data_IF_196619416655
#
_entry.id   IF_196619416655
#
_cell.length_a   1.000
_cell.length_b   1.000
_cell.length_c   1.000
_cell.angle_alpha   90.00
_cell.angle_beta   90.00
_cell.angle_gamma   90.00
#
_symmetry.space_group_name_H-M   'P 1'
#
loop_
_entity.id
_entity.type
_entity.pdbx_description
1 polymer ?
#
# COMPACT_ATOMS: atom_id res chain seq x y z
N UNK A 1 9.38 -27.24 24.74
CA UNK A 1 7.79 -27.40 25.23
C UNK A 1 7.08 -25.74 24.78
N UNK A 2 6.86 -25.71 23.52
CA UNK A 2 7.06 -24.20 22.81
C UNK A 2 5.76 -23.73 21.10
N UNK A 3 4.95 -25.06 21.52
CA UNK A 3 4.00 -25.15 20.11
C UNK A 3 2.88 -24.59 21.08
N UNK A 4 2.17 -24.44 22.25
CA UNK A 4 0.81 -24.72 22.68
C UNK A 4 0.55 -22.96 23.11
N UNK A 5 1.61 -22.17 23.31
CA UNK A 5 1.41 -20.58 23.22
C UNK A 5 1.47 -19.88 21.68
N UNK A 6 1.91 -20.36 20.57
CA UNK A 6 2.26 -19.60 19.46
C UNK A 6 0.89 -20.25 18.71
N UNK A 7 0.33 -21.44 18.86
CA UNK A 7 -1.07 -21.88 18.19
C UNK A 7 -2.26 -21.03 18.84
N UNK A 8 -1.79 -20.66 19.74
CA UNK A 8 -3.18 -19.98 20.26
C UNK A 8 -3.19 -18.52 20.24
N UNK A 9 -1.70 -17.99 19.96
CA UNK A 9 -1.79 -16.61 19.45
C UNK A 9 -1.84 -16.53 17.83
N UNK A 10 -1.96 -17.28 16.97
CA UNK A 10 -2.09 -17.16 15.87
C UNK A 10 -3.51 -17.75 15.68
N UNK A 11 -4.23 -18.75 16.26
CA UNK A 11 -5.56 -18.19 16.33
C UNK A 11 -6.28 -17.16 16.55
N UNK A 12 -6.16 -16.43 17.92
CA UNK A 12 -6.50 -15.42 18.17
C UNK A 12 -6.50 -14.35 17.01
N UNK A 13 -5.29 -14.09 16.34
CA UNK A 13 -5.11 -12.67 15.54
C UNK A 13 -5.76 -13.10 14.26
N UNK A 14 -5.96 -13.91 14.31
CA UNK A 14 -6.51 -14.65 12.82
C UNK A 14 -8.62 -13.92 12.95
N UNK A 15 -8.55 -14.85 14.02
CA UNK A 15 -10.31 -14.86 14.86
C UNK A 15 -10.06 -13.00 14.71
N UNK A 16 -8.79 -12.08 15.44
CA UNK A 16 -9.81 -10.70 15.45
C UNK A 16 -9.80 -9.66 14.46
N UNK A 17 -8.64 -10.02 13.60
CA UNK A 17 -8.84 -9.87 12.13
C UNK A 17 -9.69 -9.77 10.88
N UNK A 18 -10.82 -10.89 11.50
CA UNK A 18 -12.29 -10.81 10.83
C UNK A 18 -13.03 -10.31 10.94
N UNK A 19 -13.24 -9.59 11.85
CA UNK A 19 -14.24 -8.98 12.80
C UNK A 19 -14.19 -7.42 12.61
N UNK A 20 -13.28 -6.82 11.80
CA UNK A 20 -13.43 -5.64 11.68
C UNK A 20 -12.93 -5.59 9.92
N UNK A 21 -13.23 -6.24 8.84
CA UNK A 21 -12.74 -6.01 7.46
C UNK A 21 -14.27 -5.60 6.40
N UNK A 22 -14.14 -4.18 5.68
CA UNK A 22 -14.92 -4.02 5.19
C UNK A 22 -15.06 -5.27 4.27
N UNK A 23 -16.31 -5.23 3.83
CA UNK A 23 -17.17 -6.27 2.88
C UNK A 23 -16.64 -6.49 1.85
N UNK A 24 -15.86 -5.53 1.56
CA UNK A 24 -15.27 -5.85 -0.12
C UNK A 24 -14.19 -6.78 -0.26
N UNK A 25 -13.72 -6.77 1.15
CA UNK A 25 -12.30 -8.15 0.65
C UNK A 25 -12.85 -9.13 1.17
N UNK A 26 -14.61 -9.25 1.63
CA UNK A 26 -14.88 -10.52 2.29
C UNK A 26 -14.36 -11.77 1.35
N UNK A 27 -13.81 -12.84 1.92
CA UNK A 27 -14.11 -14.27 0.58
C UNK A 27 -15.35 -14.85 1.06
N UNK A 28 -16.08 -15.13 0.48
CA UNK A 28 -17.41 -15.61 0.71
C UNK A 28 -16.83 -17.48 1.37
N UNK A 29 -16.45 -17.07 2.89
CA UNK A 29 -15.97 -18.09 3.48
C UNK A 29 -17.36 -18.51 3.81
N UNK A 30 -18.42 -19.10 2.92
CA UNK A 30 -19.88 -20.01 3.89
C UNK A 30 -18.71 -21.09 4.36
N UNK A 31 -19.37 -20.80 5.65
CA UNK A 31 -18.54 -22.58 6.50
C UNK A 31 -18.38 -23.66 5.14
N UNK A 32 -17.33 -23.67 4.84
CA UNK A 32 -17.06 -24.56 3.31
C UNK A 32 -16.44 -25.87 4.77
N UNK A 33 -17.10 -26.71 5.07
CA UNK A 33 -17.13 -28.08 6.07
C UNK A 33 -16.58 -28.71 4.52
N UNK A 34 -15.10 -28.95 4.21
CA UNK A 34 -14.69 -29.66 3.55
C UNK A 34 -14.64 -30.76 4.04
N UNK A 35 -15.74 -31.78 3.93
CA UNK A 35 -15.32 -32.95 4.06
C UNK A 35 -14.16 -33.06 3.08
N UNK A 36 -13.09 -33.46 3.38
CA UNK A 36 -12.34 -34.00 3.14
C UNK A 36 -12.23 -35.23 2.90
N UNK A 37 -12.48 -35.52 1.76
CA UNK A 37 -12.90 -36.77 1.06
C UNK A 37 -10.78 -36.88 1.15
N UNK A 38 -11.17 -38.88 1.74
CA UNK A 38 -9.62 -39.38 1.33
C UNK A 38 -8.54 -39.17 0.09
N UNK A 39 -7.84 -38.07 0.27
CA UNK A 39 -7.30 -37.20 -0.62
C UNK A 39 -5.99 -35.88 -0.43
N UNK A 40 -5.42 -36.70 0.54
CA UNK A 40 -3.94 -35.68 1.23
C UNK A 40 -4.02 -33.67 1.37
N UNK A 41 -4.01 -33.54 2.55
CA UNK A 41 -3.79 -32.05 3.04
C UNK A 41 -2.93 -31.50 2.24
N UNK A 42 -1.84 -32.14 1.45
CA UNK A 42 -0.53 -31.47 0.85
C UNK A 42 -0.80 -30.60 -0.22
N UNK A 43 -2.01 -31.07 -0.97
CA UNK A 43 -2.53 -30.29 -2.54
C UNK A 43 -3.70 -28.68 -1.71
N UNK A 44 -3.94 -28.98 -0.69
CA UNK A 44 -4.96 -27.86 -0.41
C UNK A 44 -4.22 -26.68 0.35
N UNK A 45 -2.62 -26.96 0.83
CA UNK A 45 -1.91 -25.95 1.04
C UNK A 45 -1.22 -25.18 0.90
N UNK A 46 -0.85 -26.06 -0.69
CA UNK A 46 0.06 -25.36 -1.55
C UNK A 46 -0.49 -24.46 -2.50
N UNK A 47 -1.68 -24.34 -2.81
CA UNK A 47 -2.65 -23.59 -3.18
C UNK A 47 -3.08 -22.22 -2.54
N UNK A 48 -3.04 -22.40 -1.54
CA UNK A 48 -3.48 -21.44 0.14
C UNK A 48 -2.60 -20.40 -0.17
N UNK A 49 -0.79 -21.34 -0.15
CA UNK A 49 0.51 -20.64 -0.21
C UNK A 49 1.14 -19.53 -1.40
N UNK A 50 0.30 -20.32 -2.66
CA UNK A 50 0.45 -19.44 -3.62
C UNK A 50 -0.63 -18.99 -3.96
N UNK A 51 -1.51 -18.62 -3.73
CA UNK A 51 -2.72 -17.28 -3.43
C UNK A 51 -2.30 -16.56 -3.05
N UNK A 52 -1.73 -16.96 -1.41
CA UNK A 52 -1.26 -15.70 -0.67
C UNK A 52 -0.12 -14.75 -1.01
N UNK A 53 0.98 -15.80 -1.53
CA UNK A 53 2.25 -14.68 -2.12
C UNK A 53 1.50 -14.27 -3.44
N UNK A 54 0.92 -14.51 -4.57
CA UNK A 54 0.49 -13.68 -5.79
C UNK A 54 0.03 -12.34 -5.02
N UNK A 55 -0.97 -12.60 -3.98
CA UNK A 55 -1.83 -11.48 -3.47
C UNK A 55 -0.82 -10.13 -2.61
N UNK A 56 0.07 -11.06 -1.97
CA UNK A 56 0.96 -10.59 -1.30
C UNK A 56 1.83 -9.43 -2.67
N UNK A 57 2.10 -9.79 -3.36
CA UNK A 57 3.05 -9.55 -4.24
C UNK A 57 2.29 -8.34 -5.17
N UNK A 58 0.78 -8.12 -5.76
CA UNK A 58 0.15 -7.49 -5.96
C UNK A 58 -0.13 -6.18 -5.45
N UNK A 59 -0.06 -6.92 -3.36
CA UNK A 59 -0.29 -5.49 -3.04
C UNK A 59 0.97 -4.31 -2.81
N UNK A 60 2.06 -5.38 -3.18
CA UNK A 60 3.73 -4.59 -3.03
C UNK A 60 3.77 -3.77 -4.30
N UNK A 61 3.46 -4.08 -5.49
CA UNK A 61 3.28 -3.60 -6.61
C UNK A 61 2.48 -2.68 -6.79
N UNK A 62 1.21 -2.32 -6.75
CA UNK A 62 0.53 -1.07 -6.39
C UNK A 62 0.94 -0.26 -5.68
N UNK A 63 1.66 -0.54 -3.90
CA UNK A 63 2.12 0.06 -3.09
C UNK A 63 3.52 0.89 -3.74
N UNK A 64 4.05 0.02 -4.37
CA UNK A 64 5.27 0.81 -5.28
C UNK A 64 5.04 1.66 -6.20
N UNK A 65 3.56 1.21 -6.92
CA UNK A 65 3.04 2.58 -7.78
C UNK A 65 2.91 3.80 -7.56
N UNK A 66 2.04 3.27 -6.43
CA UNK A 66 1.37 4.58 -5.65
C UNK A 66 2.49 5.53 -5.41
N UNK A 67 3.91 4.72 -4.49
CA UNK A 67 5.20 5.57 -4.31
C UNK A 67 5.80 6.86 -5.39
N UNK A 68 5.58 6.15 -6.70
CA UNK A 68 6.13 6.17 -7.89
C UNK A 68 5.74 8.11 -8.16
N UNK A 69 3.81 7.49 -8.17
CA UNK A 69 2.83 8.67 -8.43
C UNK A 69 3.17 9.84 -7.75
N UNK A 70 2.78 9.60 -6.43
CA UNK A 70 3.35 10.14 -5.05
C UNK A 70 4.67 11.26 -5.31
N UNK A 71 5.98 10.43 -5.54
CA UNK A 71 7.18 11.28 -5.99
C UNK A 71 6.90 11.91 -6.90
N UNK A 72 6.53 11.64 -8.31
CA UNK A 72 6.42 12.79 -9.35
C UNK A 72 5.44 13.77 -9.22
N UNK A 73 4.25 13.88 -8.48
CA UNK A 73 3.41 14.49 -8.10
C UNK A 73 4.42 15.74 -7.30
N UNK A 74 5.42 15.30 -6.03
CA UNK A 74 5.90 15.94 -5.64
C UNK A 74 6.70 16.93 -6.30
N UNK A 75 7.89 15.96 -6.91
CA UNK A 75 8.80 16.61 -7.85
C UNK A 75 8.36 17.30 -8.60
N UNK A 76 6.94 17.70 -9.52
CA UNK A 76 6.52 18.36 -10.11
C UNK A 76 6.25 20.22 -9.14
N UNK A 77 5.70 19.65 -7.97
CA UNK A 77 5.46 20.95 -7.53
C UNK A 77 6.67 21.50 -6.62
N UNK A 78 7.79 20.64 -6.80
CA UNK A 78 8.86 21.28 -6.23
C UNK A 78 9.64 22.09 -7.01
N UNK A 79 9.52 21.43 -8.27
CA UNK A 79 10.58 22.38 -9.36
C UNK A 79 9.72 23.70 -9.73
N UNK A 80 8.22 23.70 -9.72
CA UNK A 80 6.92 24.87 -10.56
C UNK A 80 7.33 25.99 -8.79
N UNK A 81 7.42 26.03 -8.00
CA UNK A 81 7.28 26.46 -6.43
C UNK A 81 8.84 27.29 -6.82
N UNK A 82 9.94 26.28 -7.10
CA UNK A 82 11.27 26.81 -7.12
C UNK A 82 11.63 27.63 -8.88
N UNK A 83 10.91 27.22 -9.61
CA UNK A 83 11.30 28.72 -11.03
C UNK A 83 10.18 29.70 -10.82
N UNK A 84 8.72 29.64 -10.07
CA UNK A 84 8.10 30.78 -9.45
C UNK A 84 9.25 32.01 -8.93
N UNK A 85 10.23 31.37 -8.32
CA UNK A 85 10.85 31.68 -6.87
C UNK A 85 12.08 32.38 -7.52
N UNK A 86 12.24 31.29 -8.38
CA UNK A 86 13.80 32.04 -9.53
C UNK A 86 13.38 32.88 -10.39
N UNK A 87 12.13 33.14 -10.64
CA UNK A 87 11.96 34.28 -11.66
C UNK A 87 11.61 35.94 -11.04
N UNK A 88 11.38 35.47 -9.49
CA UNK A 88 11.26 36.79 -9.02
C UNK A 88 12.17 37.85 -8.24
N UNK A 89 13.58 37.68 -8.18
CA UNK A 89 14.87 38.72 -8.50
C UNK A 89 14.71 39.42 -9.55
N UNK A 90 14.66 38.75 -10.46
CA UNK A 90 14.77 39.19 -12.29
C UNK A 90 13.40 40.39 -12.02
N UNK A 91 12.60 40.33 -11.94
CA UNK A 91 11.16 40.55 -11.75
C UNK A 91 11.40 41.99 -10.79
N UNK A 92 12.48 41.60 -9.63
CA UNK A 92 12.39 42.89 -8.47
C UNK A 92 13.36 43.72 -8.83
N UNK A 93 14.06 43.42 -9.62
CA UNK A 93 15.61 44.03 -9.91
C UNK A 93 14.89 44.98 -10.97
N UNK A 94 14.12 44.69 -12.19
CA UNK A 94 13.32 45.55 -12.97
C UNK A 94 12.64 46.45 -12.52
N UNK A 95 11.63 46.45 -11.54
CA UNK A 95 10.83 47.14 -10.87
C UNK A 95 11.54 48.17 -10.00
N UNK A 96 12.61 47.94 -9.46
CA UNK A 96 13.35 48.73 -8.58
C UNK A 96 13.66 49.75 -9.76
N UNK A 97 14.70 49.24 -11.24
CA UNK A 97 15.40 50.39 -12.19
C UNK A 97 14.28 51.03 -12.38
N UNK A 98 13.04 50.84 -12.42
CA UNK A 98 11.82 51.63 -13.22
C UNK A 98 11.47 53.19 -11.96
N UNK A 99 11.65 52.22 -10.61
CA UNK A 99 11.13 53.33 -9.63
C UNK A 99 12.47 54.49 -9.53
N UNK A 100 13.90 53.96 -10.14
CA UNK A 100 14.63 55.14 -10.32
C UNK A 100 14.86 56.02 -11.15
N UNK A 101 13.81 55.76 -11.99
CA UNK A 101 14.16 57.08 -13.36
C UNK A 101 12.88 57.42 -13.41
N UNK A 102 11.88 57.59 -12.30
CA UNK A 102 10.79 58.77 -11.95
C UNK A 102 11.72 59.99 -10.52
#
# INVERSE_FOLDING_TARGET
MQTQTSNTLHNAIMEAGSKDRPPMLAPDWKDVKVLVSKGSPITTTARIRETYKNVLQDIRDQLNAEVEAVQIILTGIDNDIYSTTDACPNACEMWKAIERLK
#
